data_IF_309192761646
#
_entry.id   IF_309192761646
#
_cell.length_a   1.000
_cell.length_b   1.000
_cell.length_c   1.000
_cell.angle_alpha   90.00
_cell.angle_beta   90.00
_cell.angle_gamma   90.00
#
_symmetry.space_group_name_H-M   'P 1'
#
loop_
_entity.id
_entity.type
_entity.pdbx_description
1 polymer ?
#
# COMPACT_ATOMS: atom_id res chain seq x y z
N UNK A 1 -13.13 -12.01 -2.51
CA UNK A 1 -11.91 -10.81 -2.18
C UNK A 1 -11.86 -9.88 -3.61
N UNK A 2 -11.80 -10.00 -5.05
CA UNK A 2 -11.60 -9.48 -6.24
C UNK A 2 -12.65 -8.90 -6.46
N UNK A 3 -14.01 -9.27 -6.21
CA UNK A 3 -14.85 -8.34 -7.15
C UNK A 3 -15.78 -7.44 -6.22
N UNK A 4 -14.55 -7.00 -4.94
CA UNK A 4 -15.01 -5.74 -4.32
C UNK A 4 -16.55 -6.21 -2.78
N UNK A 5 -16.49 -7.40 -3.15
CA UNK A 5 -17.49 -8.15 -2.37
C UNK A 5 -17.19 -8.31 -0.59
N UNK A 6 -18.43 -8.51 -0.31
CA UNK A 6 -18.25 -8.84 0.95
C UNK A 6 -17.98 -10.07 0.95
N UNK A 7 -16.71 -10.51 1.86
CA UNK A 7 -16.44 -11.75 1.62
C UNK A 7 -15.75 -11.92 3.05
N UNK A 8 -15.56 -13.69 3.40
CA UNK A 8 -14.87 -13.85 4.69
C UNK A 8 -13.37 -14.14 4.65
N UNK A 9 -12.48 -13.06 5.18
CA UNK A 9 -10.93 -13.94 5.19
C UNK A 9 -10.91 -14.97 5.86
N UNK A 10 -11.48 -15.79 6.32
CA UNK A 10 -11.34 -16.87 7.20
C UNK A 10 -11.78 -18.14 5.78
N UNK A 11 -11.83 -17.59 4.82
CA UNK A 11 -11.63 -18.71 3.67
C UNK A 11 -10.28 -19.37 3.38
N UNK A 12 -10.13 -20.51 3.20
CA UNK A 12 -9.23 -21.72 3.65
C UNK A 12 -7.62 -20.93 2.66
N UNK A 13 -8.40 -20.57 1.00
CA UNK A 13 -7.43 -20.38 0.22
C UNK A 13 -6.78 -18.84 0.92
N UNK A 14 -7.14 -18.10 1.24
CA UNK A 14 -7.50 -16.65 1.51
C UNK A 14 -6.09 -16.52 2.69
N UNK A 15 -6.58 -17.73 3.88
CA UNK A 15 -5.48 -17.91 4.52
C UNK A 15 -4.68 -19.15 4.60
N UNK A 16 -4.23 -19.28 3.45
CA UNK A 16 -3.15 -19.79 3.03
C UNK A 16 -2.32 -18.72 2.40
N UNK A 17 -2.91 -18.11 1.59
CA UNK A 17 -1.94 -17.10 0.90
C UNK A 17 -1.72 -15.95 1.86
N UNK A 18 -2.55 -15.44 2.68
CA UNK A 18 -2.18 -14.38 3.78
C UNK A 18 -0.59 -15.21 4.93
N UNK A 19 -0.88 -16.49 5.19
CA UNK A 19 0.05 -17.57 6.36
C UNK A 19 1.53 -16.91 4.87
N UNK A 20 1.28 -17.76 3.64
CA UNK A 20 2.64 -17.36 2.85
C UNK A 20 3.02 -16.54 2.97
N UNK A 21 2.53 -14.87 2.82
CA UNK A 21 2.78 -13.87 2.45
C UNK A 21 3.16 -13.39 3.83
N UNK A 22 2.43 -13.58 4.48
CA UNK A 22 3.69 -13.44 6.31
C UNK A 22 5.04 -14.21 6.67
N UNK A 23 4.98 -15.43 6.19
CA UNK A 23 6.54 -15.88 6.01
C UNK A 23 7.36 -15.46 5.11
N UNK A 24 7.42 -14.98 3.84
CA UNK A 24 8.11 -14.13 3.25
C UNK A 24 8.45 -12.08 4.15
N UNK A 25 7.35 -12.11 4.02
CA UNK A 25 7.50 -10.71 4.91
C UNK A 25 8.71 -10.45 6.30
N UNK A 26 8.28 -11.63 6.82
CA UNK A 26 9.18 -11.95 8.34
C UNK A 26 10.63 -12.06 7.74
N UNK A 27 10.63 -13.46 6.95
CA UNK A 27 12.44 -13.30 6.09
C UNK A 27 13.04 -11.97 5.65
N UNK A 28 12.11 -11.41 4.87
CA UNK A 28 12.31 -10.09 4.42
C UNK A 28 12.78 -8.83 5.48
N UNK A 29 12.02 -8.66 6.54
CA UNK A 29 12.24 -7.74 7.21
C UNK A 29 13.64 -8.62 8.09
N UNK A 30 13.98 -9.70 8.23
CA UNK A 30 15.19 -10.37 9.23
C UNK A 30 16.53 -10.29 8.44
N UNK A 31 16.35 -10.44 6.78
CA UNK A 31 18.13 -11.02 6.05
C UNK A 31 18.30 -9.98 5.03
N UNK A 32 17.05 -8.83 4.74
CA UNK A 32 17.52 -7.67 4.02
C UNK A 32 18.27 -6.12 4.22
N UNK A 33 18.51 -6.44 5.35
CA UNK A 33 20.21 -5.35 5.70
C UNK A 33 20.90 -6.56 5.86
N UNK A 34 21.49 -7.46 5.52
CA UNK A 34 22.86 -8.58 5.44
C UNK A 34 23.09 -8.59 3.91
N UNK A 35 22.33 -8.75 2.82
CA UNK A 35 22.59 -9.14 1.90
C UNK A 35 21.55 -8.69 0.64
N UNK A 36 22.15 -7.70 -0.35
CA UNK A 36 21.26 -7.18 -1.23
C UNK A 36 20.91 -7.70 -2.35
N UNK A 37 21.88 -8.75 -2.48
CA UNK A 37 20.71 -9.63 -3.39
C UNK A 37 19.95 -10.69 -3.04
N UNK A 38 19.94 -11.49 -1.88
CA UNK A 38 18.88 -11.84 -1.04
C UNK A 38 17.74 -11.04 -1.25
N UNK A 39 17.93 -9.86 -0.56
CA UNK A 39 16.56 -8.85 -0.86
C UNK A 39 16.02 -8.62 -1.43
N UNK A 40 16.53 -8.68 -2.97
CA UNK A 40 16.13 -8.30 -4.48
C UNK A 40 15.10 -9.26 -4.62
N UNK A 41 15.73 -10.75 -4.29
CA UNK A 41 14.76 -12.22 -4.82
C UNK A 41 13.76 -12.23 -3.76
N UNK A 42 13.99 -11.92 -2.35
CA UNK A 42 12.77 -12.15 -1.37
C UNK A 42 11.76 -11.38 -1.64
N UNK A 43 12.36 -9.72 -2.02
CA UNK A 43 11.38 -8.71 -2.77
C UNK A 43 10.24 -9.11 -4.00
N UNK A 44 11.37 -10.14 -5.18
CA UNK A 44 10.87 -10.66 -5.71
C UNK A 44 9.20 -11.30 -5.65
N UNK A 45 9.96 -12.30 -4.65
CA UNK A 45 8.96 -13.71 -4.01
C UNK A 45 7.86 -12.77 -3.24
N UNK A 46 8.15 -11.90 -2.51
CA UNK A 46 6.62 -11.09 -2.01
C UNK A 46 5.59 -10.21 -2.47
N UNK A 47 6.00 -9.33 -3.72
CA UNK A 47 5.27 -8.73 -4.51
C UNK A 47 6.03 -8.73 -6.29
N UNK A 48 5.57 -9.96 -6.76
CA UNK A 48 5.83 -10.49 -8.06
C UNK A 48 5.45 -9.52 -8.86
N UNK A 49 4.72 -8.55 -8.71
CA UNK A 49 3.96 -7.58 -9.64
C UNK A 49 4.90 -6.58 -9.63
N UNK A 50 5.72 -6.53 -9.26
CA UNK A 50 6.51 -5.17 -8.91
C UNK A 50 7.69 -5.18 -10.01
N UNK A 51 8.16 -3.85 -10.27
CA UNK A 51 9.05 -3.51 -11.24
C UNK A 51 10.08 -4.02 -10.34
N UNK A 52 11.61 -4.65 -10.96
CA UNK A 52 12.73 -4.86 -10.28
C UNK A 52 13.06 -4.27 -9.81
N UNK A 53 13.04 -2.42 -10.08
CA UNK A 53 13.73 -1.69 -9.65
C UNK A 53 13.29 -1.06 -8.23
N UNK A 54 11.90 -1.08 -7.82
CA UNK A 54 11.68 -0.93 -6.82
C UNK A 54 12.18 -1.32 -5.47
N UNK A 55 12.17 -0.30 -4.61
CA UNK A 55 13.18 -1.02 -3.58
C UNK A 55 12.48 -0.34 -2.32
N UNK A 56 12.46 -1.33 -1.07
CA UNK A 56 11.56 -0.99 -0.30
C UNK A 56 12.41 -1.02 1.18
N UNK A 57 12.81 -0.13 2.41
CA UNK A 57 13.49 -0.64 3.28
C UNK A 57 12.72 -1.58 4.73
N UNK A 58 13.41 -1.87 5.07
CA UNK A 58 12.74 -3.20 5.91
C UNK A 58 12.47 -2.34 7.16
N UNK A 59 11.70 -2.38 8.54
CA UNK A 59 10.92 -3.53 8.02
C UNK A 59 9.68 -2.74 7.07
N UNK A 60 8.69 -4.13 6.42
CA UNK A 60 7.54 -3.70 5.75
C UNK A 60 6.73 -4.43 6.14
N UNK A 61 5.33 -4.18 5.51
CA UNK A 61 3.89 -5.21 6.26
C UNK A 61 3.13 -5.11 5.15
N UNK A 62 2.97 -6.24 4.79
CA UNK A 62 1.71 -6.59 4.14
C UNK A 62 0.48 -7.99 4.22
N UNK A 63 -0.24 -8.06 3.64
CA UNK A 63 -1.38 -9.25 4.08
C UNK A 63 -0.96 -10.08 2.75
N UNK A 64 -0.85 -9.80 1.66
CA UNK A 64 -0.83 -10.82 0.77
C UNK A 64 0.73 -10.24 -0.04
N UNK A 65 0.34 -9.22 -0.53
CA UNK A 65 2.01 -8.52 -1.77
C UNK A 65 1.89 -8.97 -2.87
N UNK A 66 1.02 -10.23 -3.78
CA UNK A 66 0.78 -10.24 -4.76
C UNK A 66 -0.12 -9.05 -5.37
N UNK A 67 -1.27 -8.81 -4.71
CA UNK A 67 -2.06 -7.68 -5.09
C UNK A 67 -1.73 -5.81 -5.10
N UNK A 68 -0.01 -5.75 -4.79
CA UNK A 68 0.51 -4.46 -5.30
C UNK A 68 1.47 -4.78 -6.24
N UNK A 69 0.69 -3.90 -7.03
CA UNK A 69 1.61 -3.26 -8.38
C UNK A 69 2.14 -2.54 -8.34
N UNK A 70 3.80 -2.00 -8.92
CA UNK A 70 4.74 -0.83 -8.57
C UNK A 70 5.43 -0.40 -9.90
N UNK A 71 5.13 1.01 -10.55
CA UNK A 71 6.15 0.99 -11.22
C UNK A 71 7.62 1.30 -11.16
N UNK A 72 8.68 1.72 -11.93
CA UNK A 72 9.72 1.78 -12.03
C UNK A 72 10.29 2.52 -11.27
N UNK A 73 11.71 2.49 -10.80
CA UNK A 73 12.47 3.12 -9.98
C UNK A 73 11.68 3.95 -9.28
N UNK A 74 11.18 3.18 -8.45
CA UNK A 74 9.97 3.58 -6.96
C UNK A 74 10.72 3.59 -5.59
N UNK A 75 10.92 3.94 -4.66
CA UNK A 75 11.25 3.50 -3.12
C UNK A 75 10.28 4.27 -2.32
N UNK A 76 10.21 3.08 -1.09
CA UNK A 76 9.29 3.12 -0.24
C UNK A 76 10.31 2.77 1.16
N UNK A 77 10.03 3.89 1.83
CA UNK A 77 11.20 4.08 3.42
C UNK A 77 10.50 3.12 4.55
N UNK A 78 11.47 3.17 5.41
CA UNK A 78 11.16 2.49 6.53
C UNK A 78 9.93 2.25 7.08
N UNK A 79 8.95 1.14 7.76
CA UNK A 79 8.21 0.96 8.68
C UNK A 79 6.82 0.93 7.95
N UNK A 80 7.13 0.57 6.71
CA UNK A 80 5.37 0.79 5.67
C UNK A 80 4.84 -0.02 5.52
N UNK A 81 3.83 -0.10 5.85
CA UNK A 81 2.28 -1.15 5.79
C UNK A 81 1.34 -0.68 4.44
N UNK A 82 0.85 -1.75 3.46
CA UNK A 82 0.37 -1.95 3.00
C UNK A 82 -0.71 -3.31 2.95
N UNK A 83 -2.02 -3.05 3.21
CA UNK A 83 -2.86 -3.67 3.78
C UNK A 83 -3.67 -3.85 2.07
N UNK A 84 -3.54 -5.40 1.38
CA UNK A 84 -3.99 -5.38 -0.13
C UNK A 84 -5.20 -6.65 -0.39
N UNK A 85 -5.85 -6.56 0.43
CA UNK A 85 -7.28 -7.01 0.29
C UNK A 85 -7.49 -6.85 -1.58
N UNK A 86 -7.46 -5.79 -1.90
CA UNK A 86 -7.96 -5.28 -3.43
C UNK A 86 -6.61 -4.29 -4.17
N UNK A 87 -6.55 -4.70 -5.15
CA UNK A 87 -5.06 -4.05 -5.92
C UNK A 87 -4.80 -2.78 -5.28
N UNK A 88 -3.30 -2.77 -5.09
CA UNK A 88 -2.86 -1.31 -4.77
C UNK A 88 -2.21 -1.20 -6.02
N UNK A 89 -2.46 0.12 -6.89
CA UNK A 89 -1.48 0.40 -7.72
C UNK A 89 -0.73 1.48 -7.50
N UNK A 90 0.97 1.17 -7.61
CA UNK A 90 1.50 2.37 -7.10
C UNK A 90 2.71 2.70 -8.67
N UNK A 91 2.67 3.77 -9.10
CA UNK A 91 3.32 4.80 -10.14
C UNK A 91 4.57 4.55 -10.29
N UNK A 92 5.38 4.69 -11.19
CA UNK A 92 6.77 4.83 -11.50
C UNK A 92 7.39 6.24 -10.91
N UNK A 93 8.63 6.26 -10.54
CA UNK A 93 9.66 7.42 -9.93
C UNK A 93 8.61 7.96 -8.28
N UNK A 94 8.21 6.58 -7.52
CA UNK A 94 7.17 7.29 -6.53
C UNK A 94 8.52 7.66 -4.95
N UNK A 95 8.49 8.14 -4.22
CA UNK A 95 9.29 8.63 -3.23
C UNK A 95 8.23 8.49 -2.09
N UNK A 96 8.09 7.24 -1.04
CA UNK A 96 7.47 6.92 -0.26
C UNK A 96 7.92 6.85 1.01
N UNK A 97 7.82 8.21 1.99
CA UNK A 97 8.01 8.56 3.49
C UNK A 97 7.91 7.19 3.99
N UNK A 98 8.67 7.53 5.22
CA UNK A 98 8.89 6.26 6.46
C UNK A 98 7.21 6.35 6.86
N UNK A 99 6.90 4.74 7.27
CA UNK A 99 5.94 4.64 8.07
C UNK A 99 4.48 5.09 7.47
N UNK A 100 4.60 5.34 6.62
CA UNK A 100 3.06 5.10 5.75
C UNK A 100 2.05 4.10 5.23
N UNK A 101 1.33 4.28 5.25
CA UNK A 101 -0.06 3.32 5.42
C UNK A 101 -0.61 3.32 4.30
N UNK A 102 -1.12 2.28 3.66
CA UNK A 102 -2.12 2.52 2.60
C UNK A 102 -3.01 1.14 3.30
N UNK A 103 -4.02 1.31 3.10
CA UNK A 103 -5.52 0.44 3.93
C UNK A 103 -6.77 0.57 2.52
N UNK A 104 -6.95 -0.83 1.83
CA UNK A 104 -7.96 -1.28 0.83
C UNK A 104 -9.18 -1.74 1.86
N UNK A 105 -8.58 -2.51 2.79
CA UNK A 105 -9.37 -2.91 3.56
C UNK A 105 -10.93 -2.63 4.26
N UNK A 106 -12.14 -2.28 4.06
CA UNK A 106 -13.05 -2.08 4.87
C UNK A 106 -13.89 -3.06 5.48
N UNK A 107 -14.50 -2.61 7.07
CA UNK A 107 -15.36 -3.70 7.08
C UNK A 107 -16.96 -2.69 7.41
N UNK A 108 -18.18 -3.75 7.52
CA UNK A 108 -19.53 -3.28 7.38
C UNK A 108 -19.81 -2.18 8.41
N UNK A 109 -20.45 -1.10 8.33
CA UNK A 109 -20.82 -0.32 8.99
C UNK A 109 -21.40 -0.86 10.20
N UNK A 110 -22.36 -1.57 10.29
CA UNK A 110 -23.59 -2.60 10.85
C UNK A 110 -22.45 -3.45 11.78
N UNK A 111 -23.03 -2.83 13.17
CA UNK A 111 -21.70 -4.02 13.87
C UNK A 111 -22.19 -4.86 14.11
N UNK A 112 -22.88 -5.92 13.68
CA UNK A 112 -23.43 -7.12 13.91
C UNK A 112 -23.06 -7.73 12.78
N UNK A 113 -23.05 -7.09 11.66
CA UNK A 113 -21.80 -8.10 10.50
C UNK A 113 -20.81 -7.80 10.47
N UNK A 114 -19.77 -6.76 10.42
CA UNK A 114 -18.89 -6.59 11.61
C UNK A 114 -18.38 -7.56 11.96
N UNK A 115 -18.99 -8.13 13.45
CA UNK A 115 -18.52 -8.82 14.14
C UNK A 115 -18.37 -10.35 14.10
N UNK A 116 -18.93 -10.75 12.44
CA UNK A 116 -19.06 -11.57 11.85
C UNK A 116 -17.66 -11.86 11.67
N UNK A 117 -16.35 -11.03 11.16
CA UNK A 117 -15.34 -10.94 10.53
C UNK A 117 -14.97 -10.65 9.00
N UNK A 118 -16.55 -10.56 8.43
CA UNK A 118 -16.24 -10.07 7.29
C UNK A 118 -15.48 -8.80 6.60
N UNK A 119 -15.22 -8.39 5.63
CA UNK A 119 -14.87 -7.64 5.28
C UNK A 119 -14.83 -7.35 3.14
N UNK A 120 -14.46 -6.19 2.61
CA UNK A 120 -14.29 -6.00 1.43
C UNK A 120 -13.28 -5.04 1.09
N UNK A 121 -12.36 -5.40 -0.04
CA UNK A 121 -11.30 -4.35 -0.26
C UNK A 121 -11.70 -3.43 -1.22
N UNK A 122 -11.29 -1.96 -1.29
CA UNK A 122 -10.91 -1.08 -2.24
C UNK A 122 -9.93 -0.76 -3.09
N UNK A 123 -9.76 -0.64 -4.51
CA UNK A 123 -8.33 -0.52 -4.83
C UNK A 123 -8.08 1.15 -4.37
N UNK A 124 -6.86 1.23 -4.11
CA UNK A 124 -6.04 2.45 -4.34
C UNK A 124 -5.11 2.43 -5.39
N UNK A 125 -4.56 3.99 -5.83
CA UNK A 125 -3.90 3.97 -7.02
C UNK A 125 -3.21 5.12 -6.97
N UNK A 126 -2.05 5.41 -6.58
CA UNK A 126 -1.07 6.11 -7.04
C UNK A 126 0.01 6.91 -8.25
N UNK A 127 -0.62 7.75 -9.18
CA UNK A 127 0.04 8.07 -10.40
C UNK A 127 1.71 7.98 -10.11
N UNK A 128 2.20 8.57 -11.05
CA UNK A 128 3.62 9.01 -11.58
C UNK A 128 4.20 9.57 -10.48
N UNK A 129 5.37 9.53 -10.62
CA UNK A 129 6.56 10.71 -10.29
C UNK A 129 5.61 11.67 -8.88
N UNK A 130 5.03 10.81 -7.85
CA UNK A 130 4.46 11.43 -6.62
C UNK A 130 5.23 11.79 -5.75
N UNK A 131 5.14 12.16 -4.79
CA UNK A 131 5.82 12.33 -3.26
C UNK A 131 5.13 12.48 -2.23
N UNK A 132 5.10 10.92 -1.41
CA UNK A 132 3.93 10.46 -0.40
C UNK A 132 4.82 10.77 1.22
N UNK A 133 4.63 11.61 1.87
CA UNK A 133 4.97 12.38 2.72
C UNK A 133 5.63 11.02 3.63
N UNK A 134 6.22 11.08 4.73
CA UNK A 134 6.31 10.29 6.11
C UNK A 134 5.14 10.21 6.95
N UNK A 135 4.57 9.07 7.49
CA UNK A 135 3.37 8.99 8.76
C UNK A 135 2.03 9.22 7.88
N UNK A 136 2.09 9.41 6.70
CA UNK A 136 0.65 9.58 5.73
C UNK A 136 0.15 8.04 5.93
N UNK A 137 -1.29 8.00 5.76
CA UNK A 137 -2.51 7.38 5.58
C UNK A 137 -3.47 7.41 4.63
N UNK A 138 -3.13 6.74 3.44
CA UNK A 138 -4.41 6.61 2.30
C UNK A 138 -5.28 5.79 2.48
N UNK A 139 -6.81 5.85 1.90
CA UNK A 139 -7.77 5.29 2.93
C UNK A 139 -8.49 4.56 1.88
N UNK A 140 -9.28 3.34 1.69
CA UNK A 140 -9.59 2.44 1.01
C UNK A 140 -10.71 3.16 -0.23
N UNK A 141 -10.13 3.13 -1.68
CA UNK A 141 -10.74 3.58 -2.57
C UNK A 141 -10.22 4.92 -3.24
N UNK A 142 -9.10 5.51 -2.51
CA UNK A 142 -8.41 6.67 -2.95
C UNK A 142 -8.01 6.82 -4.42
N UNK A 143 -7.87 7.54 -5.14
CA UNK A 143 -6.52 7.70 -6.14
C UNK A 143 -6.29 8.76 -6.27
N UNK A 144 -4.38 8.92 -6.19
CA UNK A 144 -3.63 10.15 -6.23
C UNK A 144 -3.64 10.33 -7.55
N UNK A 145 -3.68 11.33 -7.69
CA UNK A 145 -3.01 11.64 -9.55
C UNK A 145 -1.70 12.08 -9.75
N UNK A 146 -1.41 11.87 -11.19
CA UNK A 146 0.27 12.45 -10.67
C UNK A 146 0.98 13.36 -10.80
N UNK A 147 2.42 13.45 -10.21
CA UNK A 147 2.98 14.62 -9.47
C UNK A 147 2.54 15.19 -8.79
N UNK A 148 1.26 14.10 -7.76
CA UNK A 148 1.32 14.85 -6.47
C UNK A 148 2.28 14.56 -4.89
N UNK A 149 2.10 16.05 -4.38
CA UNK A 149 2.60 15.74 -3.51
C UNK A 149 2.15 15.60 -1.78
N UNK A 150 1.73 14.54 -1.26
CA UNK A 150 1.28 14.48 -0.35
C UNK A 150 2.39 14.94 1.14
N UNK A 151 1.51 15.78 1.88
CA UNK A 151 2.09 16.39 3.09
C UNK A 151 2.58 15.14 4.16
N UNK A 152 3.52 15.11 4.68
CA UNK A 152 3.61 14.59 6.14
C UNK A 152 2.43 14.26 7.12
N UNK A 153 2.20 13.06 7.53
CA UNK A 153 1.41 13.07 8.65
C UNK A 153 -0.42 13.22 8.29
N UNK A 154 -0.70 13.25 6.92
CA UNK A 154 -1.84 13.07 6.22
C UNK A 154 -2.41 12.24 6.05
N UNK A 155 -4.09 12.16 6.21
CA UNK A 155 -4.80 11.07 6.10
C UNK A 155 -5.82 11.64 4.64
N UNK A 156 -5.29 10.50 3.96
CA UNK A 156 -6.45 10.34 2.68
C UNK A 156 -7.50 10.04 3.00
N UNK A 157 -8.36 11.16 2.73
CA UNK A 157 -9.64 10.09 2.08
C UNK A 157 -10.54 10.70 1.35
N UNK A 158 -10.16 11.03 0.21
CA UNK A 158 -10.61 11.41 -1.28
C UNK A 158 -9.62 11.34 -2.42
N UNK A 159 -9.83 11.67 -3.35
CA UNK A 159 -9.15 11.64 -4.38
C UNK A 159 -7.98 12.96 -4.31
N UNK A 160 -6.90 12.57 -4.81
CA UNK A 160 -6.48 14.07 -5.00
C UNK A 160 -5.72 14.07 -6.47
N UNK A 161 -6.35 15.26 -7.17
CA UNK A 161 -6.14 15.40 -8.66
C UNK A 161 -4.84 15.19 -9.28
N UNK A 162 -4.32 15.27 -10.14
CA UNK A 162 -2.86 15.64 -10.74
C UNK A 162 -2.39 17.06 -9.89
N UNK A 163 -1.25 17.12 -10.17
CA UNK A 163 -0.44 18.15 -9.59
C UNK A 163 -0.70 19.01 -8.39
N UNK A 164 -1.16 18.45 -7.17
CA UNK A 164 -1.45 18.95 -6.38
C UNK A 164 -0.15 18.57 -5.46
N UNK A 165 -0.39 19.82 -3.84
CA UNK A 165 -0.15 19.19 -3.24
C UNK A 165 -0.82 19.16 -2.11
N UNK A 166 -1.25 18.53 -1.38
CA UNK A 166 -2.30 18.18 -0.64
C UNK A 166 -1.65 17.90 0.88
N UNK A 167 -2.28 18.34 2.09
CA UNK A 167 -1.74 18.00 3.28
C UNK A 167 -2.89 17.88 4.46
N UNK A 168 -3.05 17.72 5.50
CA UNK A 168 -4.04 17.58 6.53
C UNK A 168 -4.73 16.24 6.89
N UNK A 169 -5.38 16.34 8.05
CA UNK A 169 -6.05 15.50 8.60
C UNK A 169 -7.94 16.15 8.80
N UNK A 170 -8.65 15.72 7.06
CA UNK A 170 -8.42 14.87 6.44
C UNK A 170 -7.11 15.93 5.20
N UNK A 171 -6.69 15.13 4.73
CA UNK A 171 -5.69 16.31 3.30
C UNK A 171 -6.55 16.31 2.65
N UNK A 172 -6.26 18.15 2.49
CA UNK A 172 -6.84 18.89 1.64
C UNK A 172 -5.57 19.78 0.67
N UNK A 173 -6.19 19.59 -0.79
CA UNK A 173 -5.20 20.26 -1.81
C UNK A 173 -5.23 21.58 -1.17
N UNK A 174 -3.87 22.13 -1.24
CA UNK A 174 -3.37 23.61 -0.83
C UNK A 174 -3.15 24.26 -1.95
N UNK A 175 -2.74 23.56 -3.10
CA UNK A 175 -2.45 24.13 -4.28
C UNK A 175 -2.32 23.50 -5.28
N UNK A 176 -1.95 23.44 -6.48
CA UNK A 176 -1.62 23.53 -7.91
C UNK A 176 -0.32 23.69 -8.07
N UNK A 177 0.71 22.54 -8.65
CA UNK A 177 2.21 22.70 -8.78
C UNK A 177 2.49 23.15 -10.30
N UNK A 178 1.84 22.84 -11.35
CA UNK A 178 2.05 23.60 -12.49
C UNK A 178 0.43 24.67 -12.87
#
# INVERSE_FOLDING_TARGET
>A
MLAGEVYSPYDKELMQLHKQALIWVEQYNKEAFTDCMERKELLRKLLPNTHPSLTIQPPFLCDYGILIYGGENSFINYGCTILDTAPITLGKNLLIGPNVQIYAPVHPFNFKERATGVECGKPISIGDDCWIGGGVVICPGVTIGNRCIIGAGSVVVKDIPDDSFAAGNPAIVKRTLL
#
